data_IF_967483958666
#
_entry.id   IF_967483958666
#
_cell.length_a   1.000
_cell.length_b   1.000
_cell.length_c   1.000
_cell.angle_alpha   90.00
_cell.angle_beta   90.00
_cell.angle_gamma   90.00
#
_symmetry.space_group_name_H-M   'P 1'
#
loop_
_entity.id
_entity.type
_entity.pdbx_description
1 polymer ?
#
# COMPACT_ATOMS: atom_id res chain seq x y z
N UNK A 1 3.65 -18.97 20.36
CA UNK A 1 2.84 -19.60 19.68
C UNK A 1 2.86 -20.82 19.15
N UNK A 2 4.02 -21.32 18.18
CA UNK A 2 4.51 -22.55 17.98
C UNK A 2 4.35 -23.95 19.18
N UNK A 3 4.93 -23.05 20.52
CA UNK A 3 4.60 -23.91 21.73
C UNK A 3 3.05 -24.14 22.18
N UNK A 4 2.21 -22.79 22.08
CA UNK A 4 0.90 -23.29 22.40
C UNK A 4 0.02 -24.30 21.52
N UNK A 5 0.86 -24.03 20.21
CA UNK A 5 0.01 -24.69 19.02
C UNK A 5 1.06 -26.22 19.16
N UNK A 6 2.00 -26.64 19.77
CA UNK A 6 2.09 -28.53 20.14
C UNK A 6 1.49 -28.91 21.32
N UNK A 7 1.34 -27.49 22.68
CA UNK A 7 0.68 -28.27 23.83
C UNK A 7 -0.78 -28.45 23.16
N UNK A 8 -1.17 -27.93 23.03
CA UNK A 8 -3.20 -27.88 22.03
C UNK A 8 -2.88 -29.27 21.62
N UNK A 9 -1.85 -29.94 20.71
CA UNK A 9 -1.72 -31.00 19.86
C UNK A 9 -1.91 -32.16 20.86
N UNK A 10 -0.67 -31.89 22.08
CA UNK A 10 -0.60 -32.81 22.92
C UNK A 10 -1.72 -33.23 24.13
N UNK A 11 -3.02 -31.98 23.79
CA UNK A 11 -3.95 -31.89 25.17
C UNK A 11 -3.47 -31.51 26.50
N UNK A 12 -2.62 -31.01 26.34
CA UNK A 12 -1.89 -29.75 27.66
C UNK A 12 -2.79 -28.95 27.52
N UNK A 13 -3.31 -28.30 26.70
CA UNK A 13 -3.88 -27.22 26.78
C UNK A 13 -5.14 -27.40 25.59
N UNK A 14 -6.14 -26.50 25.80
CA UNK A 14 -7.06 -26.28 24.97
C UNK A 14 -7.31 -25.63 24.08
N UNK A 15 -7.64 -25.99 22.79
CA UNK A 15 -7.85 -25.09 21.46
C UNK A 15 -8.57 -23.75 22.07
N UNK A 16 -8.18 -22.99 21.05
CA UNK A 16 -9.31 -21.05 21.37
C UNK A 16 -10.78 -22.28 20.76
N UNK A 17 -11.62 -21.50 21.70
CA UNK A 17 -12.89 -21.98 21.22
C UNK A 17 -13.46 -21.79 19.72
N UNK A 18 -13.34 -20.50 19.26
CA UNK A 18 -13.19 -20.25 17.85
C UNK A 18 -12.97 -21.09 17.12
N UNK A 19 -12.13 -22.06 17.09
CA UNK A 19 -11.69 -23.22 16.10
C UNK A 19 -12.50 -24.08 16.61
N UNK A 20 -13.19 -24.27 17.58
CA UNK A 20 -14.39 -25.43 17.86
C UNK A 20 -15.70 -24.92 16.58
N UNK A 21 -16.04 -24.15 16.61
CA UNK A 21 -16.65 -23.56 15.61
C UNK A 21 -16.57 -23.70 14.30
N UNK A 22 -15.35 -22.80 14.18
CA UNK A 22 -14.99 -22.40 12.61
C UNK A 22 -14.31 -24.26 12.16
N UNK A 23 -14.00 -25.38 13.04
CA UNK A 23 -13.48 -26.55 12.39
C UNK A 23 -14.63 -27.20 12.11
N UNK A 24 -16.03 -27.15 12.39
CA UNK A 24 -17.14 -28.00 11.67
C UNK A 24 -17.72 -27.51 10.55
N UNK A 25 -17.43 -25.92 10.41
CA UNK A 25 -17.23 -24.81 9.00
C UNK A 25 -15.88 -25.45 8.33
N UNK A 26 -15.23 -25.61 8.69
CA UNK A 26 -13.71 -25.80 7.41
C UNK A 26 -13.24 -27.27 7.22
N UNK A 27 -14.07 -27.93 7.58
CA UNK A 27 -14.18 -29.83 7.81
C UNK A 27 -13.08 -30.21 8.87
N UNK A 28 -12.53 -29.52 9.68
CA UNK A 28 -11.64 -30.41 10.55
C UNK A 28 -12.64 -31.15 11.27
N UNK A 29 -11.90 -32.29 11.77
CA UNK A 29 -12.28 -33.11 12.74
C UNK A 29 -12.03 -32.71 13.95
N UNK A 30 -10.86 -32.18 14.08
CA UNK A 30 -10.61 -31.39 15.62
C UNK A 30 -10.14 -30.37 15.26
N UNK A 31 -10.66 -29.33 16.21
CA UNK A 31 -9.48 -27.96 16.29
C UNK A 31 -8.52 -27.86 15.86
N UNK A 32 -7.94 -28.61 16.44
CA UNK A 32 -6.13 -28.42 16.53
C UNK A 32 -5.67 -28.60 14.73
N UNK A 33 -6.76 -29.01 14.10
CA UNK A 33 -6.01 -29.37 12.93
C UNK A 33 -6.26 -27.94 11.93
N UNK A 34 -6.55 -27.60 12.82
CA UNK A 34 -6.69 -25.56 11.79
C UNK A 34 -5.32 -25.34 12.43
N UNK A 35 -4.69 -25.13 13.83
CA UNK A 35 -3.48 -25.02 13.87
C UNK A 35 -2.19 -25.44 13.00
N UNK A 36 -2.08 -24.40 12.15
CA UNK A 36 -0.65 -24.77 11.40
C UNK A 36 0.23 -23.91 12.09
N UNK A 37 1.49 -24.91 12.28
CA UNK A 37 3.17 -24.18 12.23
C UNK A 37 3.29 -22.86 12.13
N UNK A 38 3.39 -22.54 12.57
CA UNK A 38 4.14 -21.15 12.43
C UNK A 38 5.38 -20.95 11.56
N UNK A 39 5.65 -20.50 10.70
CA UNK A 39 7.17 -20.52 9.86
C UNK A 39 7.97 -18.60 9.67
N UNK A 40 8.89 -18.91 9.20
CA UNK A 40 9.20 -17.82 8.42
C UNK A 40 8.37 -17.00 7.50
N UNK A 41 7.89 -17.82 6.87
CA UNK A 41 7.20 -17.58 5.36
C UNK A 41 6.04 -16.89 5.75
N UNK A 42 5.35 -17.82 7.15
CA UNK A 42 3.83 -17.52 8.17
C UNK A 42 4.56 -15.54 8.32
N UNK A 43 5.32 -15.72 8.73
CA UNK A 43 6.04 -14.05 9.43
C UNK A 43 6.66 -12.79 8.34
N UNK A 44 6.78 -13.72 7.40
CA UNK A 44 6.55 -12.94 6.24
C UNK A 44 5.45 -12.35 5.54
N UNK A 45 4.66 -13.33 5.29
CA UNK A 45 3.46 -13.09 4.51
C UNK A 45 2.78 -12.11 5.40
N UNK A 46 2.47 -12.16 7.02
CA UNK A 46 1.67 -10.78 7.87
C UNK A 46 2.76 -9.99 7.29
N UNK A 47 3.67 -9.57 7.51
CA UNK A 47 4.93 -7.81 7.81
C UNK A 47 4.35 -7.86 5.89
N UNK A 48 4.02 -8.54 4.91
CA UNK A 48 3.63 -8.07 3.61
C UNK A 48 2.29 -7.89 3.68
N UNK A 49 1.43 -8.18 4.14
CA UNK A 49 0.16 -7.99 4.16
C UNK A 49 -0.23 -6.54 4.77
N UNK A 50 0.52 -6.46 6.08
CA UNK A 50 0.67 -5.00 6.96
C UNK A 50 0.93 -3.80 6.11
N UNK A 51 1.99 -3.94 5.35
CA UNK A 51 2.92 -3.32 4.39
C UNK A 51 2.02 -2.98 3.54
N UNK A 52 1.46 -3.85 2.77
CA UNK A 52 0.48 -3.85 1.26
C UNK A 52 -1.37 -2.61 2.07
N UNK A 53 -1.43 -3.25 3.09
CA UNK A 53 -2.69 -2.63 4.01
C UNK A 53 -2.74 -1.26 4.10
N UNK A 54 -1.33 -1.22 5.05
CA UNK A 54 -0.94 0.16 5.20
C UNK A 54 -0.75 1.37 4.29
N UNK A 55 -0.18 0.68 3.13
CA UNK A 55 0.82 1.94 1.98
C UNK A 55 -0.08 1.47 0.74
N UNK A 56 -0.50 0.53 0.30
CA UNK A 56 -0.57 0.58 -0.82
C UNK A 56 -1.93 1.15 -1.79
N UNK A 57 -1.99 2.03 -2.21
CA UNK A 57 -2.60 3.07 -2.70
C UNK A 57 -3.20 3.19 -3.90
N UNK A 58 -4.47 3.57 -4.16
CA UNK A 58 -5.11 3.33 -5.65
C UNK A 58 -5.79 4.63 -6.45
N UNK A 59 -5.11 6.01 -5.68
CA UNK A 59 -5.80 7.32 -5.94
C UNK A 59 -5.27 7.59 -7.57
N UNK A 60 -4.62 7.23 -8.46
CA UNK A 60 -3.77 7.43 -9.69
C UNK A 60 -5.06 6.86 -10.36
N UNK A 61 -5.42 5.91 -10.23
CA UNK A 61 -6.50 5.01 -10.93
C UNK A 61 -7.93 5.76 -10.84
N UNK A 62 -8.54 5.89 -9.47
CA UNK A 62 -9.61 6.63 -9.42
C UNK A 62 -9.44 8.40 -10.49
N UNK A 63 -8.22 8.82 -9.80
CA UNK A 63 -8.11 10.24 -10.53
C UNK A 63 -8.43 10.31 -11.88
N UNK A 64 -7.48 9.18 -12.59
CA UNK A 64 -7.73 8.77 -14.04
C UNK A 64 -9.16 8.23 -14.65
N UNK A 65 -9.73 7.34 -13.62
CA UNK A 65 -11.32 7.47 -14.29
C UNK A 65 -11.79 8.09 -14.25
N UNK A 66 -12.15 8.98 -13.59
CA UNK A 66 -12.57 10.68 -12.64
C UNK A 66 -12.31 11.11 -13.95
N UNK A 67 -11.27 11.69 -14.47
CA UNK A 67 -10.71 12.56 -15.61
C UNK A 67 -11.54 11.68 -17.05
N UNK A 68 -11.40 10.50 -17.38
CA UNK A 68 -11.53 9.86 -18.47
C UNK A 68 -13.08 10.50 -18.68
N UNK A 69 -13.69 10.38 -16.88
CA UNK A 69 -15.38 10.41 -17.38
C UNK A 69 -15.79 12.08 -17.67
N UNK A 70 -14.79 13.09 -17.20
CA UNK A 70 -15.37 14.80 -17.65
C UNK A 70 -15.69 14.61 -18.83
N UNK A 71 -15.34 14.37 -20.19
CA UNK A 71 -15.95 14.68 -21.04
C UNK A 71 -17.12 14.57 -21.38
N UNK A 72 -17.86 13.13 -20.86
CA UNK A 72 -19.33 12.74 -20.68
C UNK A 72 -19.68 13.10 -19.49
N UNK A 73 -19.82 14.03 -18.73
CA UNK A 73 -20.44 14.67 -17.30
C UNK A 73 -21.47 15.51 -18.51
N UNK A 74 -22.60 15.43 -17.61
CA UNK A 74 -23.60 15.95 -17.91
C UNK A 74 -24.44 16.23 -19.47
N UNK A 75 -23.91 15.31 -20.42
CA UNK A 75 -24.30 15.00 -21.85
C UNK A 75 -25.42 15.53 -22.19
N UNK A 76 -26.47 14.76 -21.16
CA UNK A 76 -27.94 14.77 -21.44
C UNK A 76 -28.85 15.41 -20.90
N UNK A 77 -27.89 16.66 -19.69
CA UNK A 77 -28.70 17.28 -18.94
C UNK A 77 -28.43 19.15 -19.51
N UNK A 78 -30.09 19.70 -19.17
CA UNK A 78 -29.85 21.23 -19.45
C UNK A 78 -28.91 21.96 -19.18
N UNK A 79 -28.46 22.49 -19.88
CA UNK A 79 -27.04 23.18 -19.57
C UNK A 79 -25.62 22.06 -19.87
N UNK A 80 -25.50 21.26 -19.89
CA UNK A 80 -24.70 20.60 -19.66
C UNK A 80 -23.26 20.73 -19.75
N UNK A 81 -22.92 21.27 -20.99
CA UNK A 81 -21.13 22.40 -21.57
C UNK A 81 -21.07 22.73 -20.58
N UNK A 82 -22.46 23.76 -19.84
CA UNK A 82 -21.79 25.26 -18.83
C UNK A 82 -22.01 24.37 -17.42
N UNK A 83 -22.09 23.34 -17.11
CA UNK A 83 -22.60 22.20 -15.81
C UNK A 83 -21.01 21.92 -15.84
N UNK A 84 -21.04 21.55 -16.78
CA UNK A 84 -19.03 20.90 -16.84
C UNK A 84 -17.87 21.42 -16.79
N UNK A 85 -18.07 22.69 -17.46
CA UNK A 85 -17.27 23.74 -17.32
C UNK A 85 -17.09 23.85 -16.22
N UNK A 86 -18.00 24.63 -15.16
CA UNK A 86 -18.14 24.82 -13.93
C UNK A 86 -17.54 23.58 -12.72
N UNK A 87 -17.71 22.27 -13.24
CA UNK A 87 -17.12 21.27 -12.28
C UNK A 87 -15.79 21.71 -12.42
N UNK A 88 -15.70 21.33 -14.15
CA UNK A 88 -14.29 21.37 -14.58
C UNK A 88 -13.15 22.58 -14.00
N UNK A 89 -13.81 23.66 -14.29
CA UNK A 89 -13.34 24.96 -13.94
C UNK A 89 -13.07 25.27 -12.28
N UNK A 90 -13.88 25.21 -11.66
CA UNK A 90 -14.22 25.42 -10.11
C UNK A 90 -13.94 23.93 -9.02
N UNK A 91 -14.25 23.28 -9.27
CA UNK A 91 -13.67 22.06 -8.60
C UNK A 91 -12.14 21.19 -9.35
N UNK A 92 -12.47 20.47 -10.59
CA UNK A 92 -11.36 19.76 -10.85
C UNK A 92 -10.05 20.29 -11.02
N UNK A 93 -10.05 21.73 -11.51
CA UNK A 93 -9.03 22.12 -11.54
C UNK A 93 -8.42 22.89 -10.41
N UNK A 94 -8.98 23.22 -9.25
CA UNK A 94 -9.40 24.25 -7.90
C UNK A 94 -9.46 23.30 -6.76
N UNK A 95 -8.94 22.07 -7.35
CA UNK A 95 -9.13 21.31 -5.94
C UNK A 95 -7.73 22.03 -4.72
N UNK A 96 -7.78 22.91 -4.29
CA UNK A 96 -7.08 23.18 -3.24
C UNK A 96 -7.25 23.24 -1.43
N UNK A 97 -6.39 22.54 -0.61
CA UNK A 97 -6.75 23.00 0.99
C UNK A 97 -7.95 24.15 1.13
N UNK A 98 -8.77 23.91 1.66
CA UNK A 98 -9.71 25.44 2.48
C UNK A 98 -8.63 26.48 3.28
N UNK A 99 -7.46 26.09 3.33
CA UNK A 99 -6.90 27.01 4.43
C UNK A 99 -5.27 26.36 4.12
N UNK A 100 -4.42 27.71 3.57
CA UNK A 100 -3.05 27.25 3.31
C UNK A 100 -2.75 26.42 4.96
N UNK A 101 -2.21 25.59 4.55
CA UNK A 101 -0.96 24.41 5.68
C UNK A 101 -0.24 25.16 5.58
N UNK A 102 0.40 25.53 7.29
CA UNK A 102 1.48 26.25 7.53
C UNK A 102 1.98 25.05 8.69
N UNK A 103 2.86 25.08 8.98
CA UNK A 103 3.78 24.49 9.76
C UNK A 103 3.25 25.69 11.06
N UNK A 104 3.52 25.25 11.77
CA UNK A 104 2.82 26.29 13.52
C UNK A 104 4.43 27.22 13.46
N UNK A 105 4.26 28.28 14.05
CA UNK A 105 5.10 28.92 14.66
C UNK A 105 6.39 28.61 15.30
N UNK A 106 7.67 28.50 14.58
CA UNK A 106 8.43 27.96 15.71
C UNK A 106 9.44 26.29 14.83
N UNK A 107 8.38 25.66 13.86
CA UNK A 107 9.40 24.70 13.26
C UNK A 107 9.69 25.36 12.25
N UNK A 108 11.17 24.44 11.71
CA UNK A 108 11.81 24.66 10.80
C UNK A 108 12.07 24.20 9.34
N UNK A 109 10.69 23.82 8.88
CA UNK A 109 10.19 24.02 7.76
C UNK A 109 9.44 25.02 7.20
N UNK A 110 9.29 26.19 8.58
CA UNK A 110 8.84 27.61 8.09
C UNK A 110 9.62 28.83 7.67
N UNK A 111 10.22 28.69 6.20
CA UNK A 111 10.63 29.09 6.13
C UNK A 111 10.38 29.64 4.52
N UNK A 112 8.66 30.13 4.48
CA UNK A 112 8.06 30.77 3.13
C UNK A 112 7.21 31.97 3.84
N UNK A 113 7.85 32.90 4.35
CA UNK A 113 7.38 33.97 5.01
C UNK A 113 6.73 34.57 3.53
N UNK A 114 6.08 34.13 2.79
CA UNK A 114 5.26 35.47 1.80
C UNK A 114 3.66 34.81 1.73
N UNK A 115 3.11 35.55 0.87
CA UNK A 115 1.90 35.48 0.66
C UNK A 115 1.63 34.12 -0.68
N UNK A 116 0.84 33.03 -0.66
CA UNK A 116 1.01 31.93 -1.71
C UNK A 116 1.05 32.73 -3.17
N UNK A 117 1.77 32.39 -3.89
CA UNK A 117 1.44 32.69 -4.96
C UNK A 117 0.49 32.58 -5.80
N UNK A 118 -0.53 32.93 -6.14
CA UNK A 118 -1.72 32.34 -6.70
C UNK A 118 -1.49 30.93 -7.65
N UNK A 119 -2.30 29.94 -7.41
CA UNK A 119 -1.65 28.96 -8.01
C UNK A 119 -1.61 28.65 -9.76
N UNK A 120 -0.86 28.68 -10.42
CA UNK A 120 -0.45 28.43 -11.39
C UNK A 120 -1.55 27.30 -11.38
N UNK A 121 -2.48 27.20 -12.56
CA UNK A 121 -4.04 26.09 -13.18
C UNK A 121 -2.95 24.80 -13.35
N UNK A 122 -3.20 23.95 -12.39
CA UNK A 122 -2.48 22.30 -13.15
C UNK A 122 -3.34 21.69 -13.34
N UNK A 123 -4.24 21.02 -14.17
CA UNK A 123 -5.23 20.31 -14.16
C UNK A 123 -4.97 18.70 -14.49
N UNK A 124 -5.62 18.00 -14.04
CA UNK A 124 -5.52 16.50 -13.62
C UNK A 124 -6.18 16.15 -15.23
N UNK A 125 -5.69 16.62 -16.42
CA UNK A 125 -6.11 16.03 -18.03
C UNK A 125 -6.57 14.39 -17.99
N UNK A 126 -7.77 14.30 -18.48
CA UNK A 126 -7.88 13.18 -18.56
C UNK A 126 -6.88 12.49 -19.68
N UNK A 127 -5.85 11.30 -19.49
CA UNK A 127 -5.26 10.66 -20.54
C UNK A 127 -6.11 10.02 -21.29
N UNK A 128 -5.88 10.93 -22.81
CA UNK A 128 -6.96 9.72 -23.91
C UNK A 128 -6.66 8.63 -24.25
N UNK A 129 -5.33 8.30 -24.05
CA UNK A 129 -5.01 6.34 -24.55
C UNK A 129 -5.46 5.91 -23.79
N UNK A 130 -5.83 5.95 -22.65
CA UNK A 130 -6.51 4.51 -21.49
C UNK A 130 -8.26 4.43 -21.74
N UNK A 131 -8.25 3.46 -23.01
CA UNK A 131 -9.99 3.12 -22.59
C UNK A 131 -10.62 3.26 -21.47
N UNK A 132 -12.14 4.08 -21.11
CA UNK A 132 -12.52 3.76 -20.15
C UNK A 132 -13.23 2.54 -19.19
N UNK A 133 -13.22 1.67 -19.97
CA UNK A 133 -13.58 0.47 -19.26
C UNK A 133 -12.66 -0.14 -19.08
N UNK A 134 -11.31 0.01 -19.13
CA UNK A 134 -10.19 -0.93 -19.03
C UNK A 134 -9.53 0.25 -17.31
N UNK A 135 -9.89 1.18 -17.38
CA UNK A 135 -9.97 2.25 -16.08
C UNK A 135 -11.09 1.92 -15.18
N UNK A 136 -12.60 1.62 -15.69
CA UNK A 136 -13.65 1.24 -15.22
C UNK A 136 -13.34 -0.16 -14.38
N UNK A 137 -12.99 -1.08 -15.08
CA UNK A 137 -12.79 -2.53 -14.48
C UNK A 137 -11.86 -2.97 -13.52
N UNK A 138 -10.88 -1.93 -13.47
CA UNK A 138 -9.65 -2.00 -12.49
C UNK A 138 -10.17 -1.02 -11.33
N UNK A 139 -10.51 0.04 -11.86
CA UNK A 139 -10.94 0.65 -10.28
C UNK A 139 -12.07 -0.14 -9.91
N UNK A 140 -12.96 -0.77 -10.40
CA UNK A 140 -14.06 -1.05 -9.40
C UNK A 140 -13.68 -2.54 -8.55
N UNK A 141 -12.67 -3.05 -9.52
CA UNK A 141 -11.67 -4.23 -8.62
C UNK A 141 -11.06 -3.83 -7.37
N UNK A 142 -10.17 -2.71 -7.67
CA UNK A 142 -9.54 -2.19 -6.61
C UNK A 142 -10.37 -1.58 -5.27
N UNK A 143 -11.68 -1.04 -5.75
CA UNK A 143 -12.88 -0.65 -4.59
C UNK A 143 -12.91 -1.79 -4.13
N UNK A 144 -13.65 -3.18 -4.94
CA UNK A 144 -13.96 -4.58 -3.99
C UNK A 144 -12.77 -5.14 -3.24
N UNK A 145 -11.26 -5.19 -3.74
CA UNK A 145 -10.35 -5.45 -2.88
C UNK A 145 -10.39 -4.23 -1.21
N UNK A 146 -10.32 -2.73 -1.43
CA UNK A 146 -10.10 -2.13 -0.50
C UNK A 146 -11.70 -2.68 0.47
N UNK A 147 -12.55 -2.47 -0.54
CA UNK A 147 -13.57 -2.78 0.87
C UNK A 147 -13.63 -4.27 1.47
N UNK A 148 -13.12 -5.15 0.85
CA UNK A 148 -12.82 -6.15 1.42
C UNK A 148 -11.44 -6.31 2.87
N UNK A 149 -10.99 -5.17 2.39
CA UNK A 149 -9.81 -5.56 3.62
C UNK A 149 -10.39 -4.36 4.55
N UNK A 150 -11.57 -3.70 4.44
CA UNK A 150 -12.12 -2.85 5.48
C UNK A 150 -11.76 -1.83 5.61
N UNK A 151 -11.19 -0.92 4.20
CA UNK A 151 -11.09 0.30 4.03
C UNK A 151 -12.14 0.85 3.59
N UNK A 152 -13.18 1.00 4.10
CA UNK A 152 -14.80 1.40 3.33
C UNK A 152 -14.78 2.79 4.34
N UNK A 153 -14.64 4.26 3.79
CA UNK A 153 -14.81 5.49 4.39
C UNK A 153 -16.07 5.48 5.16
N UNK A 154 -17.40 4.96 4.58
CA UNK A 154 -18.29 5.34 5.35
C UNK A 154 -18.08 4.66 7.08
N UNK A 155 -16.80 3.59 7.39
CA UNK A 155 -16.77 3.25 8.45
C UNK A 155 -15.92 4.07 9.70
N UNK A 156 -15.38 5.05 8.78
CA UNK A 156 -14.01 5.66 9.52
C UNK A 156 -12.58 4.98 9.89
N UNK A 157 -11.29 5.10 8.77
CA UNK A 157 -10.48 5.36 9.39
C UNK A 157 -9.55 6.37 9.68
N UNK A 158 -8.20 5.85 10.48
CA UNK A 158 -8.13 7.26 11.03
C UNK A 158 -6.79 6.99 12.89
N UNK A 159 -6.58 7.51 12.72
CA UNK A 159 -5.41 8.03 13.92
C UNK A 159 -5.56 9.03 15.34
N UNK A 160 -5.47 9.03 16.30
CA UNK A 160 -4.68 10.21 16.82
C UNK A 160 -3.42 9.75 17.46
N UNK A 161 -2.48 10.73 17.43
CA UNK A 161 -1.12 10.39 18.84
C UNK A 161 -1.01 12.15 19.10
N UNK A 162 -0.55 11.99 20.04
CA UNK A 162 -0.17 13.30 21.12
C UNK A 162 0.84 13.29 21.79
N UNK A 163 2.04 13.64 21.90
CA UNK A 163 3.44 14.02 22.55
C UNK A 163 3.39 15.36 23.46
N UNK A 164 3.60 15.38 24.38
CA UNK A 164 3.67 16.38 25.55
C UNK A 164 4.97 16.62 25.80
N UNK A 165 5.83 17.35 25.89
CA UNK A 165 7.42 17.11 26.62
C UNK A 165 7.23 17.71 28.12
N UNK A 166 8.32 17.59 29.01
CA UNK A 166 8.50 17.51 30.15
C UNK A 166 8.30 19.21 30.67
N UNK A 167 8.84 20.12 29.74
CA UNK A 167 8.54 21.49 30.14
C UNK A 167 7.23 21.88 29.82
N UNK A 168 5.71 20.94 29.10
CA UNK A 168 4.71 21.79 28.67
C UNK A 168 3.93 20.57 29.75
N UNK A 169 4.57 19.73 30.70
CA UNK A 169 3.32 18.73 30.99
C UNK A 169 3.56 19.19 32.56
N UNK A 170 2.31 18.74 33.14
CA UNK A 170 2.52 19.56 34.65
C UNK A 170 3.27 18.63 35.53
N UNK A 171 3.74 17.66 35.48
CA UNK A 171 4.01 16.28 35.94
C UNK A 171 5.67 16.36 35.99
N UNK A 172 6.43 17.16 35.49
CA UNK A 172 7.73 17.15 34.93
C UNK A 172 7.94 15.89 34.00
N UNK A 173 7.65 14.87 33.68
CA UNK A 173 8.13 13.91 32.40
C UNK A 173 7.40 14.06 31.25
N UNK A 174 7.85 13.64 30.31
CA UNK A 174 7.17 13.39 29.05
C UNK A 174 5.28 12.58 29.09
N UNK A 175 4.55 12.69 28.36
CA UNK A 175 3.53 12.18 28.02
C UNK A 175 2.87 11.95 26.79
N UNK A 176 2.90 10.85 26.39
CA UNK A 176 2.46 10.01 25.20
C UNK A 176 0.72 9.91 24.90
N UNK A 177 0.28 9.76 24.46
CA UNK A 177 -1.15 9.62 24.19
C UNK A 177 -1.67 9.22 22.48
N UNK A 178 -1.89 8.44 22.47
CA UNK A 178 -2.36 7.26 21.67
C UNK A 178 -3.53 6.99 21.28
N UNK A 179 -4.58 7.14 20.10
CA UNK A 179 -5.60 6.75 19.47
C UNK A 179 -6.08 6.32 18.47
N UNK A 180 -5.53 4.81 18.31
CA UNK A 180 -5.62 4.13 16.95
C UNK A 180 -7.02 4.11 16.45
N UNK A 181 -7.61 4.69 15.01
CA UNK A 181 -8.91 3.70 14.62
C UNK A 181 -8.91 3.06 13.36
N UNK A 182 -8.99 1.74 14.21
CA UNK A 182 -9.05 0.21 12.74
C UNK A 182 -10.24 0.08 13.14
N UNK A 183 -10.92 -1.11 11.58
CA UNK A 183 -12.17 -1.44 11.65
C UNK A 183 -12.07 -3.07 12.61
N UNK A 184 -12.58 -3.15 13.38
CA UNK A 184 -12.81 -4.42 14.58
C UNK A 184 -12.64 -5.63 13.56
N UNK A 185 -11.30 -6.05 13.25
CA UNK A 185 -11.24 -7.44 12.85
C UNK A 185 -11.74 -8.77 13.53
N UNK A 186 -12.14 -9.84 13.48
CA UNK A 186 -12.07 -11.46 14.07
C UNK A 186 -11.05 -12.43 13.37
N UNK A 187 -9.98 -12.16 13.46
CA UNK A 187 -8.74 -12.28 14.96
C UNK A 187 -8.83 -10.54 14.75
N UNK A 188 -8.55 -10.45 16.19
CA UNK A 188 -8.33 -8.62 16.34
C UNK A 188 -6.98 -8.75 15.78
N UNK A 189 -7.05 -7.20 14.71
CA UNK A 189 -5.57 -7.00 14.68
C UNK A 189 -4.16 -6.72 15.47
N UNK A 190 -4.87 -6.36 16.55
CA UNK A 190 -3.66 -6.10 17.46
C UNK A 190 -4.03 -6.83 19.12
N UNK A 191 -3.32 -7.05 19.45
CA UNK A 191 -3.42 -7.77 20.84
C UNK A 191 -2.60 -7.25 21.63
N UNK A 192 -3.09 -6.85 22.81
CA UNK A 192 -2.06 -6.23 24.24
C UNK A 192 -1.26 -8.20 24.73
N UNK A 193 0.18 -7.55 24.81
CA UNK A 193 0.78 -8.43 25.02
C UNK A 193 2.07 -7.33 25.94
N UNK A 194 2.98 -8.52 26.59
CA UNK A 194 4.40 -7.89 27.02
C UNK A 194 5.34 -8.65 26.84
N UNK A 195 6.42 -8.57 26.41
CA UNK A 195 7.57 -9.59 25.97
C UNK A 195 8.10 -8.85 27.03
N UNK A 196 9.01 -9.84 28.03
CA UNK A 196 10.08 -9.77 29.30
C UNK A 196 10.90 -11.01 28.63
N UNK A 197 12.33 -11.42 28.14
CA UNK A 197 12.55 -12.06 27.53
C UNK A 197 13.91 -13.18 29.28
N UNK A 198 14.20 -11.45 30.13
CA UNK A 198 14.05 -12.02 31.41
C UNK A 198 13.51 -13.40 31.72
N UNK A 199 11.97 -13.52 31.63
CA UNK A 199 10.78 -14.92 32.57
C UNK A 199 11.16 -15.77 31.22
N UNK A 200 11.63 -15.75 30.12
CA UNK A 200 12.39 -17.10 29.63
C UNK A 200 13.98 -16.82 29.63
N UNK A 201 14.57 -17.29 30.61
CA UNK A 201 15.79 -17.56 30.72
C UNK A 201 17.14 -16.87 30.64
N UNK A 202 16.63 -15.76 30.04
CA UNK A 202 17.98 -14.80 29.47
C UNK A 202 17.90 -13.66 28.58
N UNK A 203 18.61 -12.81 28.04
CA UNK A 203 17.94 -11.73 27.19
C UNK A 203 17.69 -10.33 28.32
N UNK A 204 17.30 -8.86 27.10
CA UNK A 204 17.10 -7.87 27.95
C UNK A 204 16.16 -6.96 27.24
N UNK A 205 15.26 -8.07 26.24
CA UNK A 205 13.81 -7.31 25.94
C UNK A 205 12.70 -7.32 27.14
N UNK A 206 12.65 -6.37 27.31
CA UNK A 206 11.54 -5.38 28.13
C UNK A 206 10.30 -4.41 27.42
N UNK A 207 8.93 -5.28 26.90
CA UNK A 207 8.31 -4.43 25.99
C UNK A 207 6.90 -5.10 26.76
N UNK A 208 6.16 -3.31 26.81
CA UNK A 208 4.50 -3.67 26.47
C UNK A 208 3.74 -2.65 25.61
N UNK A 209 2.73 -3.50 25.24
CA UNK A 209 1.50 -2.71 24.02
C UNK A 209 1.12 -3.72 23.59
N UNK A 210 0.43 -3.17 22.05
CA UNK A 210 0.20 -3.84 20.92
C UNK A 210 0.95 -4.27 20.01
N UNK A 211 0.60 -5.60 19.72
CA UNK A 211 1.72 -6.61 18.94
C UNK A 211 0.59 -6.73 18.20
N UNK A 212 1.22 -7.29 16.36
CA UNK A 212 0.05 -8.07 15.55
C UNK A 212 0.59 -9.82 16.32
N UNK A 213 -0.55 -10.39 15.75
CA UNK A 213 -0.40 -11.57 15.83
C UNK A 213 0.50 -12.45 14.82
N UNK A 214 1.55 -13.54 15.63
CA UNK A 214 2.16 -13.67 14.77
C UNK A 214 3.67 -13.26 14.50
N UNK A 215 3.76 -12.03 15.08
CA UNK A 215 5.17 -10.80 14.65
C UNK A 215 5.51 -10.79 16.19
N UNK A 216 6.49 -11.12 16.01
CA UNK A 216 7.56 -11.07 17.47
C UNK A 216 8.14 -10.06 18.23
N UNK A 217 7.40 -8.44 18.06
CA UNK A 217 7.43 -6.99 17.59
C UNK A 217 6.06 -6.24 18.17
N UNK A 218 6.00 -5.09 18.96
CA UNK A 218 5.12 -4.33 19.17
C UNK A 218 5.37 -2.64 18.24
N UNK A 219 4.15 -2.87 17.48
CA UNK A 219 4.13 -2.14 16.67
C UNK A 219 3.64 -0.39 17.79
N UNK A 220 2.69 -0.88 18.66
CA UNK A 220 2.82 0.45 19.41
C UNK A 220 3.07 -0.24 21.19
N UNK A 221 3.56 1.04 21.98
CA UNK A 221 4.08 0.44 22.73
C UNK A 221 4.98 0.83 23.71
N UNK A 222 5.55 0.77 24.77
CA UNK A 222 6.87 0.92 25.32
C UNK A 222 7.49 -0.05 25.78
N UNK A 223 8.93 0.17 25.85
CA UNK A 223 10.17 -0.48 26.67
C UNK A 223 10.63 -0.13 28.17
N UNK A 224 9.68 0.94 28.23
CA UNK A 224 9.89 1.63 29.90
C UNK A 224 10.85 2.69 29.73
N UNK A 225 11.64 3.03 28.65
CA UNK A 225 12.61 4.32 28.65
C UNK A 225 12.08 4.91 27.62
N UNK A 226 11.42 4.27 26.31
CA UNK A 226 10.85 4.69 25.50
C UNK A 226 9.32 4.75 25.37
N UNK A 227 8.13 5.28 24.33
CA UNK A 227 6.77 4.78 24.43
C UNK A 227 6.60 5.86 22.84
N UNK A 228 5.96 4.56 22.08
CA UNK A 228 5.82 5.11 20.87
C UNK A 228 4.62 4.97 20.28
N UNK A 229 4.26 5.62 19.63
CA UNK A 229 2.81 5.45 18.67
C UNK A 229 2.73 5.76 17.28
N UNK A 230 1.67 5.21 16.52
CA UNK A 230 2.19 5.42 15.24
C UNK A 230 0.77 5.63 14.65
N UNK A 231 0.76 6.73 13.66
CA UNK A 231 -0.70 7.33 12.99
C UNK A 231 -0.78 6.84 11.05
N UNK A 232 -1.72 6.65 10.54
CA UNK A 232 -1.54 6.55 9.36
C UNK A 232 -1.03 7.99 8.21
N UNK A 233 0.52 8.14 7.78
CA UNK A 233 0.92 9.13 6.53
C UNK A 233 -0.01 9.02 5.71
N UNK A 234 -0.40 8.32 5.06
CA UNK A 234 -1.04 8.35 3.36
C UNK A 234 0.12 8.52 2.75
N UNK A 235 1.43 7.88 2.50
CA UNK A 235 2.62 8.57 1.91
C UNK A 235 2.07 8.05 0.20
N UNK A 236 2.72 9.08 -0.46
CA UNK A 236 2.64 8.48 -1.88
C UNK A 236 3.42 7.67 -2.03
N UNK A 237 3.55 6.71 -2.21
CA UNK A 237 4.04 5.30 -2.52
C UNK A 237 4.07 4.55 -3.34
N UNK A 238 3.07 4.73 -4.36
CA UNK A 238 2.74 3.46 -5.47
C UNK A 238 3.17 4.76 -7.02
N UNK A 239 3.46 4.36 -7.84
CA UNK A 239 3.21 4.88 -9.21
C UNK A 239 2.36 3.92 -10.05
N UNK A 240 1.58 4.75 -11.12
CA UNK A 240 0.29 3.52 -11.79
C UNK A 240 1.10 4.32 -13.11
N UNK A 241 1.08 3.46 -13.69
CA UNK A 241 1.58 3.32 -15.29
C UNK A 241 1.12 2.78 -16.66
N UNK A 242 0.78 3.86 -18.03
CA UNK A 242 -0.09 3.29 -19.01
C UNK A 242 1.16 2.74 -19.73
N UNK A 243 1.09 1.56 -20.13
CA UNK A 243 1.94 0.50 -21.14
C UNK A 243 1.40 0.86 -22.12
N UNK A 244 2.37 0.12 -23.09
CA UNK A 244 2.05 -0.23 -24.63
C UNK A 244 2.16 -1.60 -24.90
N UNK A 245 1.23 -2.68 -24.79
CA UNK A 245 1.54 -4.36 -24.50
C UNK A 245 1.97 -4.54 -26.12
N UNK A 246 2.94 -5.40 -26.22
CA UNK A 246 2.93 -6.48 -27.06
C UNK A 246 2.41 -7.94 -27.10
N UNK A 247 1.44 -8.62 -27.43
CA UNK A 247 1.00 -9.79 -27.77
C UNK A 247 1.70 -10.79 -28.28
N UNK A 248 2.00 -11.83 -27.79
CA UNK A 248 2.64 -13.13 -28.86
C UNK A 248 1.83 -13.85 -29.61
N UNK A 249 2.03 -14.96 -30.29
CA UNK A 249 1.44 -15.38 -31.51
C UNK A 249 0.02 -16.37 -30.58
N UNK A 250 0.26 -16.70 -29.11
CA UNK A 250 -0.43 -17.01 -28.52
C UNK A 250 -1.86 -16.28 -27.76
N UNK A 251 -0.95 -14.82 -27.87
CA UNK A 251 -2.54 -13.86 -27.60
C UNK A 251 -1.71 -13.52 -26.33
N UNK A 252 -0.89 -14.00 -25.63
CA UNK A 252 -0.51 -14.02 -24.08
C UNK A 252 0.66 -12.52 -23.88
N UNK A 253 0.85 -11.90 -22.99
CA UNK A 253 1.66 -10.64 -22.85
C UNK A 253 2.88 -11.32 -23.31
N UNK A 254 3.75 -10.87 -24.04
CA UNK A 254 5.12 -10.91 -24.79
C UNK A 254 6.15 -9.60 -24.26
N UNK A 255 5.73 -8.59 -24.25
CA UNK A 255 6.78 -7.59 -24.48
C UNK A 255 5.74 -5.91 -24.49
N UNK A 256 6.84 -4.90 -23.59
CA UNK A 256 5.97 -3.54 -23.56
C UNK A 256 6.98 -3.07 -24.36
N UNK A 257 6.10 -1.82 -24.65
CA UNK A 257 7.04 -0.87 -25.37
C UNK A 257 7.98 0.04 -24.35
N UNK A 258 8.89 0.33 -24.63
CA UNK A 258 10.10 1.40 -23.67
C UNK A 258 10.85 2.13 -24.89
N UNK A 259 11.20 3.20 -24.56
CA UNK A 259 11.89 4.20 -25.24
C UNK A 259 12.07 3.82 -26.91
N UNK A 260 11.12 3.76 -27.32
CA UNK A 260 10.83 2.74 -28.59
C UNK A 260 11.42 1.34 -29.26
N UNK A 261 11.86 0.80 -27.99
CA UNK A 261 12.42 -0.53 -28.18
C UNK A 261 11.23 -1.34 -27.57
N UNK A 262 11.29 -2.56 -27.78
CA UNK A 262 10.59 -3.82 -27.22
C UNK A 262 11.56 -4.57 -25.89
N UNK A 263 10.83 -4.16 -24.83
CA UNK A 263 11.18 -4.82 -23.42
C UNK A 263 10.43 -5.73 -22.98
N UNK A 264 10.60 -7.38 -22.68
CA UNK A 264 10.15 -8.23 -22.29
C UNK A 264 9.33 -8.48 -21.20
N UNK A 265 8.52 -8.45 -21.22
CA UNK A 265 6.99 -8.88 -20.16
C UNK A 265 7.71 -10.05 -19.64
N UNK A 266 8.01 -10.44 -18.18
CA UNK A 266 8.21 -11.63 -17.63
C UNK A 266 7.25 -12.12 -16.76
N UNK A 267 7.20 -13.58 -17.26
CA UNK A 267 5.84 -14.74 -16.85
C UNK A 267 6.05 -15.06 -16.20
N UNK A 268 5.34 -15.07 -14.75
CA UNK A 268 5.87 -15.96 -13.26
C UNK A 268 4.45 -16.89 -13.26
N UNK A 269 4.45 -18.38 -13.05
CA UNK A 269 3.58 -19.08 -13.15
C UNK A 269 3.20 -19.35 -11.27
N UNK A 270 1.83 -19.29 -10.81
CA UNK A 270 1.50 -19.13 -9.45
C UNK A 270 0.67 -20.14 -9.34
N UNK A 271 1.21 -21.35 -8.59
CA UNK A 271 -0.24 -22.40 -8.47
C UNK A 271 -0.55 -21.96 -6.90
N UNK A 272 -2.24 -22.52 -7.09
CA UNK A 272 -2.81 -21.65 -5.97
C UNK A 272 -3.63 -23.39 -5.26
N UNK A 273 -4.08 -23.27 -4.29
CA UNK A 273 -4.65 -25.01 -3.47
C UNK A 273 -5.43 -24.20 -3.21
N UNK A 274 -6.99 -24.55 -3.42
CA UNK A 274 -7.58 -24.12 -3.20
C UNK A 274 -8.56 -25.04 -2.29
N UNK A 275 -9.23 -25.05 -1.28
CA UNK A 275 -9.58 -26.20 -0.46
C UNK A 275 -11.20 -26.56 -0.38
N UNK A 276 -10.90 -28.08 -0.24
CA UNK A 276 -12.70 -28.63 -0.38
C UNK A 276 -13.06 -28.03 0.41
N UNK A 277 -14.51 -26.72 0.89
CA UNK A 277 -15.18 -27.04 1.91
C UNK A 277 -16.17 -26.91 1.56
N UNK A 278 -17.09 -28.38 1.35
CA UNK A 278 -18.21 -28.43 1.05
C UNK A 278 -19.67 -27.29 1.72
N UNK A 279 -19.35 -26.81 2.97
CA UNK A 279 -20.37 -26.39 3.27
C UNK A 279 -20.41 -24.60 2.88
N UNK A 280 -19.18 -24.34 2.53
CA UNK A 280 -18.95 -23.23 1.96
C UNK A 280 -19.14 -22.85 0.30
N UNK A 281 -19.52 -23.96 -0.33
CA UNK A 281 -19.40 -24.25 -1.53
C UNK A 281 -18.22 -24.62 -2.28
N UNK A 282 -17.32 -24.54 -1.99
CA UNK A 282 -15.74 -24.83 -2.26
C UNK A 282 -15.22 -26.04 -2.80
N UNK A 283 -15.57 -26.37 -4.16
CA UNK A 283 -14.52 -27.72 -4.25
C UNK A 283 -13.14 -27.41 -4.63
N UNK A 284 -12.51 -28.76 -3.64
CA UNK A 284 -11.02 -28.42 -4.07
C UNK A 284 -10.50 -28.65 -5.05
N UNK A 285 -9.16 -27.87 -5.48
CA UNK A 285 -8.79 -28.07 -6.85
C UNK A 285 -7.72 -27.50 -6.99
N UNK A 286 -6.72 -27.31 -7.89
CA UNK A 286 -5.39 -26.44 -7.96
C UNK A 286 -5.69 -25.69 -9.47
N UNK A 287 -5.52 -24.76 -8.66
CA UNK A 287 -5.59 -23.26 -9.91
C UNK A 287 -3.44 -22.96 -10.37
N UNK A 288 -3.77 -22.96 -11.60
CA UNK A 288 -2.22 -22.25 -11.66
C UNK A 288 -2.66 -20.89 -12.99
N UNK A 289 -1.85 -19.92 -12.68
CA UNK A 289 -2.20 -18.84 -13.83
C UNK A 289 -1.16 -17.90 -13.09
N UNK A 290 -0.43 -17.22 -14.66
CA UNK A 290 0.53 -16.35 -14.91
C UNK A 290 0.59 -14.90 -13.83
N UNK A 291 1.13 -14.45 -13.19
CA UNK A 291 1.24 -13.25 -12.87
C UNK A 291 2.66 -12.28 -14.03
N UNK A 292 2.08 -11.73 -14.07
CA UNK A 292 3.08 -10.62 -15.45
C UNK A 292 3.46 -9.32 -14.61
N UNK A 293 5.07 -9.08 -14.58
CA UNK A 293 5.59 -8.36 -14.98
C UNK A 293 6.48 -7.46 -15.64
N UNK A 294 6.62 -5.82 -16.22
CA UNK A 294 7.22 -5.42 -16.91
C UNK A 294 9.02 -5.60 -16.76
N UNK A 295 9.84 -5.82 -17.96
CA UNK A 295 11.47 -5.88 -17.65
C UNK A 295 12.01 -5.27 -16.44
N UNK A 296 11.48 -4.23 -15.95
CA UNK A 296 11.86 -3.31 -14.68
C UNK A 296 11.02 -3.79 -13.73
N UNK A 297 9.85 -5.20 -13.22
CA UNK A 297 9.76 -5.27 -12.32
C UNK A 297 8.38 -4.45 -12.28
N UNK A 298 7.03 -4.12 -12.51
CA UNK A 298 6.18 -2.89 -12.24
C UNK A 298 5.71 -4.31 -12.77
N UNK A 299 3.91 -4.27 -12.04
CA UNK A 299 3.40 -5.56 -11.91
C UNK A 299 1.76 -4.69 -12.75
N UNK A 300 1.48 -5.39 -14.05
CA UNK A 300 0.63 -5.27 -14.75
C UNK A 300 -0.68 -5.98 -13.76
N UNK A 301 -1.35 -4.94 -13.88
CA UNK A 301 -2.55 -5.11 -13.00
C UNK A 301 -3.65 -5.26 -13.77
N UNK A 302 -3.63 -4.70 -15.59
CA UNK A 302 -4.81 -4.40 -15.81
C UNK A 302 -4.45 -4.45 -17.49
N UNK A 303 -5.16 -4.66 -18.74
CA UNK A 303 -4.89 -5.18 -19.63
C UNK A 303 -6.29 -4.81 -20.82
N UNK A 304 -6.06 -3.86 -21.67
CA UNK A 304 -7.20 -3.66 -22.61
C UNK A 304 -7.72 -4.77 -23.54
N UNK A 305 -9.13 -5.42 -23.35
CA UNK A 305 -9.20 -6.67 -24.46
C UNK A 305 -10.80 -6.77 -23.47
N UNK A 306 -11.36 -7.52 -24.16
CA UNK A 306 -12.94 -7.89 -24.13
C UNK A 306 -12.83 -8.68 -22.34
N UNK A 307 -13.72 -8.64 -21.39
CA UNK A 307 -13.80 -9.54 -20.30
C UNK A 307 -14.71 -10.39 -20.89
N UNK A 308 -14.01 -11.79 -19.88
CA UNK A 308 -13.99 -13.75 -20.15
C UNK A 308 -14.56 -14.08 -19.42
N UNK A 309 -15.04 -15.88 -19.56
CA UNK A 309 -14.99 -16.23 -18.20
C UNK A 309 -13.71 -17.42 -17.93
N UNK A 310 -13.45 -17.67 -17.50
CA UNK A 310 -12.56 -18.80 -16.60
C UNK A 310 -12.55 -20.00 -17.94
N UNK A 311 -13.80 -20.40 -18.71
CA UNK A 311 -14.24 -21.79 -19.01
C UNK A 311 -14.13 -21.15 -20.75
N UNK A 312 -14.41 -20.31 -21.14
CA UNK A 312 -14.74 -19.69 -22.29
C UNK A 312 -13.42 -19.93 -23.48
N UNK A 313 -14.43 -20.60 -24.36
CA UNK A 313 -13.49 -21.61 -25.60
C UNK A 313 -13.25 -19.87 -26.76
N UNK A 314 -11.34 -20.16 -26.85
CA UNK A 314 -10.94 -19.25 -27.37
C UNK A 314 -10.73 -19.56 -28.75
N UNK A 315 -10.49 -18.21 -29.79
CA UNK A 315 -10.44 -18.73 -30.96
C UNK A 315 -8.61 -19.15 -31.50
N UNK A 316 -8.05 -19.25 -32.12
CA UNK A 316 -6.59 -19.18 -32.33
C UNK A 316 -6.44 -18.10 -32.18
N UNK A 317 -5.55 -17.88 -31.48
CA UNK A 317 -4.51 -16.69 -31.75
C UNK A 317 -4.89 -15.61 -30.41
N UNK A 318 -6.23 -16.30 -29.86
CA UNK A 318 -6.56 -15.79 -28.75
C UNK A 318 -5.77 -16.36 -27.27
N UNK A 319 -4.97 -15.37 -26.24
CA UNK A 319 -5.31 -16.14 -25.39
C UNK A 319 -5.94 -15.57 -23.92
N UNK A 320 -5.89 -15.68 -23.15
CA UNK A 320 -7.04 -15.67 -21.79
C UNK A 320 -5.71 -15.39 -20.46
N UNK A 321 -6.22 -13.77 -20.23
CA UNK A 321 -4.98 -13.28 -19.21
C UNK A 321 -5.99 -13.81 -17.50
N UNK A 322 -5.83 -13.89 -16.14
CA UNK A 322 -6.42 -13.61 -15.01
C UNK A 322 -5.71 -12.51 -14.48
N UNK A 323 -6.16 -11.76 -14.05
CA UNK A 323 -6.12 -9.93 -13.39
C UNK A 323 -6.57 -10.46 -11.85
N UNK A 324 -6.37 -11.43 -11.21
CA UNK A 324 -6.57 -11.22 -9.95
C UNK A 324 -8.20 -11.58 -10.02
N UNK A 325 -8.85 -12.91 -10.52
CA UNK A 325 -10.20 -13.04 -10.83
C UNK A 325 -10.78 -12.34 -11.82
N UNK A 326 -10.45 -11.58 -12.67
CA UNK A 326 -10.91 -11.08 -13.59
C UNK A 326 -10.25 -11.82 -14.98
N UNK A 327 -11.01 -12.16 -15.47
CA UNK A 327 -10.62 -13.18 -17.03
C UNK A 327 -10.70 -11.72 -17.97
N UNK A 328 -9.38 -12.19 -18.59
CA UNK A 328 -9.33 -10.75 -20.27
C UNK A 328 -8.86 -11.72 -21.40
N UNK A 329 -9.44 -11.69 -22.23
CA UNK A 329 -9.02 -11.87 -23.94
C UNK A 329 -7.90 -10.74 -24.34
N UNK A 330 -6.75 -10.35 -24.34
CA UNK A 330 -5.86 -9.04 -24.55
C UNK A 330 -6.71 -8.93 -25.98
N UNK A 331 -6.85 -7.16 -26.33
CA UNK A 331 -6.83 -7.17 -27.78
C UNK A 331 -7.00 -5.72 -27.61
N UNK A 332 -6.57 -4.88 -28.93
CA UNK A 332 -7.28 -3.49 -29.08
C UNK A 332 -8.60 -3.34 -29.02
N UNK A 333 -9.43 -2.49 -27.79
CA UNK A 333 -10.80 -2.70 -28.16
C UNK A 333 -11.05 -0.88 -28.63
N UNK A 334 -10.37 0.11 -28.64
CA UNK A 334 -10.55 1.16 -29.23
C UNK A 334 -10.32 1.08 -30.64
N UNK A 335 -9.18 0.49 -31.26
CA UNK A 335 -9.28 0.64 -32.56
C UNK A 335 -7.94 0.99 -32.97
N UNK A 336 -6.97 2.29 -31.92
CA UNK A 336 -6.21 2.88 -31.93
C UNK A 336 -4.81 2.80 -32.60
N UNK A 337 -4.93 1.33 -32.08
CA UNK A 337 -3.47 -0.07 -32.82
C UNK A 337 -2.83 0.01 -32.06
N UNK A 338 -3.10 0.06 -30.67
CA UNK A 338 -1.96 -0.11 -29.33
C UNK A 338 -2.86 -0.93 -28.37
N UNK A 339 -2.57 -1.68 -27.49
CA UNK A 339 -3.01 -2.59 -26.08
C UNK A 339 -2.93 -1.73 -25.41
N UNK A 340 -3.55 -1.46 -24.76
CA UNK A 340 -2.63 -0.38 -23.43
C UNK A 340 -3.10 -1.42 -22.22
N UNK A 341 -1.68 -1.82 -21.34
CA UNK A 341 -1.92 -2.67 -19.99
C UNK A 341 -1.24 -1.40 -19.09
N UNK A 342 -2.45 -1.76 -17.49
CA UNK A 342 -2.07 -0.78 -16.42
C UNK A 342 -1.29 -1.46 -15.56
N UNK A 343 0.07 -0.84 -15.32
CA UNK A 343 0.86 -1.26 -14.62
C UNK A 343 1.63 -0.75 -13.58
N UNK A 344 1.67 -0.93 -11.84
CA UNK A 344 1.83 0.12 -11.09
C UNK A 344 3.59 -0.35 -10.37
N UNK A 345 3.81 0.20 -10.12
CA UNK A 345 5.17 0.37 -8.79
C UNK A 345 5.11 0.51 -7.28
N UNK A 346 5.31 -0.13 -6.85
CA UNK A 346 4.83 -0.38 -5.51
C UNK A 346 6.43 0.05 -4.43
N UNK A 347 6.39 0.76 -3.71
CA UNK A 347 8.00 0.84 -2.84
C UNK A 347 7.88 -0.36 -1.74
N UNK A 348 6.73 -1.29 -1.50
CA UNK A 348 6.54 -2.00 -0.83
C UNK A 348 7.11 -3.21 -1.21
N UNK A 349 7.69 -3.22 -2.11
CA UNK A 349 8.05 -4.13 -3.08
C UNK A 349 9.48 -4.53 -3.16
N UNK A 350 9.78 -2.94 -2.78
CA UNK A 350 11.37 -2.86 -2.17
C UNK A 350 11.71 -3.42 -1.39
N UNK A 351 12.96 -4.05 -1.11
CA UNK A 351 13.38 -5.07 -0.34
C UNK A 351 13.68 -4.09 1.45
N UNK A 352 12.84 -3.07 1.97
CA UNK A 352 12.98 -3.10 3.22
C UNK A 352 12.87 -4.21 4.38
N UNK A 353 13.05 -3.86 5.11
CA UNK A 353 13.09 -4.83 6.72
C UNK A 353 11.96 -3.91 7.81
N UNK A 354 11.10 -3.82 7.65
CA UNK A 354 10.28 -3.23 8.58
C UNK A 354 10.50 -3.82 10.48
N UNK A 355 10.91 -5.55 9.70
CA UNK A 355 10.83 -5.90 11.33
C UNK A 355 12.31 -5.48 11.59
N UNK A 356 13.71 -5.48 11.40
CA UNK A 356 14.40 -4.65 11.75
C UNK A 356 14.16 -3.71 12.26
N UNK A 357 13.93 -2.38 11.89
CA UNK A 357 13.30 -1.25 11.93
C UNK A 357 12.42 -1.46 13.44
N UNK A 358 11.60 -1.74 13.59
CA UNK A 358 10.23 -2.05 14.42
C UNK A 358 11.34 -2.81 15.80
N UNK A 359 12.37 -3.84 15.79
CA UNK A 359 12.90 -4.47 16.43
C UNK A 359 13.94 -3.28 16.81
N UNK A 360 14.29 -2.56 16.51
CA UNK A 360 15.60 -1.36 16.75
C UNK A 360 14.73 -0.27 17.59
N UNK A 361 13.60 0.07 17.25
CA UNK A 361 12.59 0.95 18.07
C UNK A 361 12.41 0.21 19.41
N UNK A 362 12.02 -1.04 19.60
CA UNK A 362 11.61 -1.74 20.52
C UNK A 362 12.86 -1.89 21.64
N UNK A 363 14.28 -1.40 21.08
CA UNK A 363 15.05 -1.29 21.81
C UNK A 363 16.25 -0.35 22.18
N UNK A 364 15.40 1.05 21.69
CA UNK A 364 15.92 2.57 21.85
C UNK A 364 16.10 3.00 22.83
N UNK A 365 17.55 3.89 23.57
CA UNK A 365 17.41 4.13 25.15
C UNK A 365 16.68 5.94 25.19
N UNK A 366 16.16 6.38 23.84
CA UNK A 366 16.03 7.76 23.66
C UNK A 366 15.03 7.50 22.48
N UNK A 367 14.22 9.01 22.37
CA UNK A 367 13.95 9.27 21.22
C UNK A 367 14.69 9.31 20.19
N UNK A 368 15.94 9.84 19.92
CA UNK A 368 16.87 10.44 19.05
C UNK A 368 17.37 8.73 18.55
N UNK A 369 17.64 7.57 19.15
CA UNK A 369 17.99 6.21 18.95
C UNK A 369 16.85 5.93 18.56
N UNK A 370 15.51 6.04 18.68
CA UNK A 370 14.30 5.65 18.03
C UNK A 370 14.22 6.46 16.56
N UNK A 371 14.38 7.39 16.91
CA UNK A 371 14.17 8.18 15.20
C UNK A 371 15.14 7.42 14.27
N UNK A 372 16.63 7.13 14.66
CA UNK A 372 17.44 7.03 14.20
C UNK A 372 16.93 4.84 13.66
N UNK A 373 16.20 4.62 14.11
CA UNK A 373 15.45 3.21 14.02
C UNK A 373 14.48 2.98 12.77
N UNK A 374 13.46 4.10 12.50
CA UNK A 374 12.63 4.56 11.66
C UNK A 374 13.27 4.84 10.12
N UNK A 375 14.73 4.53 10.19
CA UNK A 375 15.64 4.74 9.26
C UNK A 375 15.17 3.23 8.00
N UNK A 376 14.66 2.83 8.86
CA UNK A 376 14.59 1.23 7.78
C UNK A 376 13.33 0.97 7.93
N UNK A 377 12.00 2.25 7.92
CA UNK A 377 10.96 2.13 7.76
C UNK A 377 10.79 2.35 5.75
N UNK A 378 10.81 1.41 4.70
CA UNK A 378 10.38 1.85 3.45
C UNK A 378 9.24 1.00 3.21
N UNK A 379 8.33 2.41 2.74
CA UNK A 379 6.92 1.84 2.05
C UNK A 379 5.61 1.67 3.67
N UNK A 380 6.40 2.05 5.01
CA UNK A 380 5.74 1.83 6.07
C UNK A 380 4.44 2.48 6.24
N UNK A 381 4.32 4.01 5.42
CA UNK A 381 3.43 4.67 5.53
C UNK A 381 2.80 5.12 6.80
N UNK A 382 3.51 5.25 7.54
CA UNK A 382 3.30 5.76 9.53
C UNK A 382 3.74 6.89 9.67
N UNK A 383 3.02 7.82 10.44
CA UNK A 383 3.95 9.02 10.97
C UNK A 383 4.36 8.22 12.38
N UNK A 384 5.30 7.73 13.08
CA UNK A 384 6.07 7.59 14.54
C UNK A 384 6.01 8.89 15.31
N UNK A 385 4.81 8.64 16.42
CA UNK A 385 4.90 9.73 17.67
C UNK A 385 5.80 9.08 18.97
N UNK A 386 6.79 9.64 20.25
CA UNK A 386 7.12 8.86 20.52
C UNK A 386 7.36 9.90 22.14
N UNK A 387 8.03 9.36 22.92
CA UNK A 387 8.28 10.16 24.20
C UNK A 387 9.09 9.35 24.81
N UNK A 388 10.60 10.04 25.66
CA UNK A 388 10.70 9.23 26.67
C UNK A 388 11.42 9.51 28.10
N UNK A 389 11.57 9.13 29.00
CA UNK A 389 12.07 9.50 30.32
C UNK A 389 13.05 10.66 30.59
N UNK A 390 13.68 11.15 29.37
CA UNK A 390 14.27 12.53 29.78
C UNK A 390 13.64 13.52 29.62
N UNK A 391 12.18 13.27 28.67
CA UNK A 391 11.52 14.46 28.87
C UNK A 391 11.31 14.96 27.37
N UNK A 392 12.03 14.56 26.35
CA UNK A 392 11.78 14.75 25.01
C UNK A 392 10.48 13.85 24.57
N UNK A 393 10.23 14.48 22.92
CA UNK A 393 9.49 13.97 22.16
C UNK A 393 9.66 13.72 20.80
N UNK A 394 9.19 13.04 20.17
CA UNK A 394 9.47 13.11 18.49
C UNK A 394 7.98 12.62 18.01
N UNK A 395 8.10 13.82 16.91
CA UNK A 395 6.92 13.61 15.84
C UNK A 395 8.16 13.33 14.57
N UNK A 396 7.96 12.07 13.94
CA UNK A 396 8.60 11.62 12.14
C UNK A 396 7.82 10.95 11.38
N UNK A 397 7.46 12.05 10.84
CA UNK A 397 6.75 11.15 9.16
C UNK A 397 7.75 10.51 8.88
N UNK A 398 8.90 10.19 9.24
CA UNK A 398 10.06 9.73 8.26
C UNK A 398 9.40 8.11 7.55
N UNK A 399 9.83 8.22 6.29
CA UNK A 399 9.52 6.83 5.43
C UNK A 399 10.10 7.37 3.86
N UNK A 400 10.90 6.37 3.33
CA UNK A 400 11.70 6.36 1.85
C UNK A 400 10.03 6.12 1.19
N UNK A 401 10.38 7.17 0.48
CA UNK A 401 9.30 7.49 -0.62
C UNK A 401 10.06 7.78 -2.10
N UNK A 402 9.52 7.54 -3.37
CA UNK A 402 10.03 7.60 -4.56
C UNK A 402 10.18 8.98 -4.88
N UNK A 403 11.59 9.65 -5.48
CA UNK A 403 11.89 10.86 -5.92
C UNK A 403 11.40 10.96 -7.56
N UNK A 404 10.41 11.75 -7.79
CA UNK A 404 9.89 12.28 -8.84
C UNK A 404 10.44 13.31 -9.28
N UNK A 405 11.64 13.68 -9.08
CA UNK A 405 12.55 14.95 -9.94
C UNK A 405 13.09 15.13 -11.08
N UNK A 406 13.08 13.70 -11.44
CA UNK A 406 13.73 13.42 -12.84
C UNK A 406 11.99 13.54 -13.81
N UNK A 407 11.13 13.07 -13.56
CA UNK A 407 10.19 13.80 -14.29
C UNK A 407 9.91 15.07 -14.77
N UNK A 408 10.12 14.98 -16.04
CA UNK A 408 10.13 16.38 -16.66
C UNK A 408 8.91 17.64 -16.01
N UNK A 409 9.44 18.72 -16.03
CA UNK A 409 8.75 19.64 -16.22
C UNK A 409 8.91 20.63 -17.44
N UNK A 410 7.48 21.49 -17.79
CA UNK A 410 7.21 22.51 -19.05
C UNK A 410 7.66 23.92 -18.29
N UNK A 411 8.03 24.66 -18.99
CA UNK A 411 8.41 26.60 -18.72
C UNK A 411 7.70 26.94 -17.79
N UNK A 412 6.30 26.53 -17.43
CA UNK A 412 5.45 26.79 -16.25
C UNK A 412 5.21 26.27 -15.37
N UNK A 413 6.64 25.01 -15.32
CA UNK A 413 6.64 24.78 -14.20
C UNK A 413 5.42 23.14 -13.89
N UNK A 414 4.44 23.14 -14.88
CA UNK A 414 4.04 22.43 -14.47
C UNK A 414 4.16 20.73 -15.00
N UNK A 415 3.98 19.66 -14.77
CA UNK A 415 4.89 18.35 -15.69
C UNK A 415 4.24 18.60 -16.45
N UNK A 416 5.31 17.58 -17.33
CA UNK A 416 5.02 17.31 -19.42
C UNK A 416 4.36 16.28 -19.53
N UNK A 417 3.22 16.18 -20.37
CA UNK A 417 2.70 15.21 -20.92
C UNK A 417 3.01 13.69 -20.22
N UNK A 418 2.27 13.01 -19.70
CA UNK A 418 2.57 11.43 -19.60
C UNK A 418 3.55 11.62 -18.20
N UNK A 419 4.08 12.72 -17.38
CA UNK A 419 4.99 13.24 -16.38
C UNK A 419 3.93 13.23 -15.32
N UNK A 420 2.85 13.25 -14.87
CA UNK A 420 2.30 13.71 -13.65
C UNK A 420 2.40 12.64 -12.82
N UNK A 421 3.01 12.49 -11.34
CA UNK A 421 2.71 11.29 -10.64
C UNK A 421 1.59 11.22 -9.98
N UNK A 422 0.90 12.34 -9.95
CA UNK A 422 -0.60 12.10 -9.44
C UNK A 422 -1.60 11.83 -10.55
N UNK A 423 -0.75 11.11 -11.14
CA UNK A 423 -1.88 10.54 -12.82
C UNK A 423 -1.12 9.44 -13.10
N UNK A 424 -1.75 8.63 -14.37
CA UNK A 424 -1.04 7.49 -14.48
C UNK A 424 0.21 8.19 -15.67
N UNK A 425 1.60 7.77 -15.15
CA UNK A 425 2.75 7.89 -15.80
C UNK A 425 2.86 7.18 -17.10
N UNK A 426 3.31 7.92 -18.33
CA UNK A 426 3.67 7.39 -19.41
C UNK A 426 4.89 6.12 -19.45
N UNK A 427 4.33 5.01 -18.72
CA UNK A 427 5.22 3.66 -19.40
C UNK A 427 6.68 3.27 -20.70
N UNK A 428 5.93 4.23 -21.69
CA UNK A 428 6.59 4.02 -22.50
C UNK A 428 7.90 5.05 -22.45
N UNK A 429 8.27 6.02 -21.96
CA UNK A 429 8.96 7.07 -21.21
C UNK A 429 9.78 7.16 -20.07
N UNK A 430 8.85 6.36 -19.16
CA UNK A 430 9.15 6.79 -17.55
C UNK A 430 9.22 5.38 -17.11
N UNK A 431 10.79 4.87 -16.70
CA UNK A 431 10.41 3.01 -16.32
C UNK A 431 10.35 3.34 -14.43
N UNK A 432 10.19 2.32 -13.88
CA UNK A 432 9.89 2.15 -12.65
C UNK A 432 11.41 2.82 -11.64
N UNK A 433 10.76 2.75 -10.20
CA UNK A 433 11.80 3.25 -9.25
C UNK A 433 12.41 2.43 -8.23
N UNK A 434 13.68 2.39 -7.83
CA UNK A 434 13.90 1.15 -6.94
C UNK A 434 14.63 2.28 -5.72
N UNK A 435 14.40 2.05 -4.17
CA UNK A 435 14.95 2.77 -3.43
C UNK A 435 15.98 1.78 -2.69
N UNK A 436 17.19 2.09 -3.10
CA UNK A 436 18.67 1.40 -2.79
C UNK A 436 18.64 1.17 -0.80
N UNK A 437 19.23 0.00 -0.49
CA UNK A 437 19.11 -0.12 0.98
C UNK A 437 20.60 -0.42 1.34
N UNK A 438 21.43 0.40 2.17
CA UNK A 438 22.48 -0.11 2.94
C UNK A 438 22.12 -1.18 4.27
N UNK A 439 22.59 -2.11 4.45
CA UNK A 439 21.98 -3.65 5.30
C UNK A 439 19.85 -3.24 4.93
N UNK A 440 19.68 -2.78 6.42
CA UNK A 440 18.26 -2.69 6.06
C UNK A 440 17.70 -0.96 6.18
N UNK A 441 18.96 0.11 6.28
CA UNK A 441 18.00 1.40 6.13
C UNK A 441 18.41 2.08 4.57
N UNK A 442 17.65 3.21 4.41
CA UNK A 442 17.44 3.59 3.31
C UNK A 442 19.22 4.08 2.62
N UNK A 443 19.69 4.49 1.66
CA UNK A 443 20.70 5.50 1.10
C UNK A 443 20.79 6.55 1.26
N UNK A 444 20.78 7.44 2.00
CA UNK A 444 20.74 8.93 1.92
C UNK A 444 20.99 9.52 0.94
N UNK A 445 20.86 10.26 -0.03
CA UNK A 445 21.22 11.54 -1.23
C UNK A 445 20.82 10.19 -2.49
N UNK A 446 20.61 9.18 -2.34
CA UNK A 446 20.04 8.44 -3.61
C UNK A 446 18.79 9.61 -4.61
N UNK A 447 19.21 9.76 -5.52
CA UNK A 447 18.47 10.48 -6.44
C UNK A 447 16.80 9.53 -6.82
N UNK A 448 16.78 8.57 -6.32
CA UNK A 448 15.61 7.53 -6.41
C UNK A 448 15.05 7.41 -5.29
N UNK A 449 15.41 7.86 -4.41
CA UNK A 449 15.13 7.56 -2.65
C UNK A 449 14.89 9.25 -2.14
N UNK A 450 13.21 9.46 -1.93
CA UNK A 450 13.40 10.44 -1.35
C UNK A 450 12.94 10.43 -0.08
N UNK A 451 13.59 11.43 1.26
CA UNK A 451 12.85 10.84 2.20
C UNK A 451 12.55 11.94 2.88
N UNK A 452 11.39 12.07 3.70
CA UNK A 452 10.52 12.75 4.17
C UNK A 452 11.69 13.04 5.64
N UNK A 453 12.54 14.68 5.82
CA UNK A 453 12.94 14.65 6.61
C UNK A 453 12.67 14.89 7.97
N UNK A 454 13.68 13.85 9.37
CA UNK A 454 13.12 14.55 10.49
C UNK A 454 12.74 15.83 10.89
#
# INVERSE_FOLDING_TARGET
MNAYILAVKAGELDPPSELALAGNLLGAEEPWMLMLPFDRRSVAGVGATLIYELGFETGDIGRANTAAALPSLYADAPLGELRRAGVVDDIWLRVEPVHAVGAAEGWPAAATSGPPAPPQHRGLTADPRVPREVLGRLNDRLDRLQRRLGHDWENGFGSNAWAVSADAASGGGAILAGDGHLSLTVPSLFYQLGLDTQLLGGGDTHQAGLGVPGMPLMAVGTNGLVAWNQTQLMGDITDWYREELILGEDGLPAATRFQGREEPVVSTMETWVVANVPLLGSEGRIETWARYTTFDGRWIAEIEGRSASADEALAPGEGLVNLGGSYVVPGDLDGDGVITALAFDYVGLDGGNPLAALDAMGHAGDVAELAEATRGLVAYSQNIVAADIHGDVLYTPYQAVPCRDQLPRGADGGWEDGANPSQLLDGTTYGGFTIKLDGWKVVEGDPAACVVPF
#
